data_IF_940558669709
#
_entry.id   IF_940558669709
#
_cell.length_a   1.000
_cell.length_b   1.000
_cell.length_c   1.000
_cell.angle_alpha   90.00
_cell.angle_beta   90.00
_cell.angle_gamma   90.00
#
_symmetry.space_group_name_H-M   'P 1'
#
loop_
_entity.id
_entity.type
_entity.pdbx_description
1 polymer ?
#
# COMPACT_ATOMS: atom_id res chain seq x y z
N UNK A 1 -3.73 5.00 -5.75
CA UNK A 1 -2.18 5.94 -5.65
C UNK A 1 -2.06 6.63 -4.45
N UNK A 2 -1.07 6.38 -3.41
CA UNK A 2 -0.09 6.65 -2.60
C UNK A 2 0.69 7.87 -2.67
N UNK A 3 1.65 7.98 -1.84
CA UNK A 3 3.10 8.54 -1.93
C UNK A 3 3.86 7.76 -1.00
N UNK A 4 5.28 8.09 -1.57
CA UNK A 4 6.33 8.16 -0.41
C UNK A 4 5.93 8.31 0.82
N UNK A 5 5.36 9.59 1.29
CA UNK A 5 4.25 10.67 2.43
C UNK A 5 3.84 9.10 3.08
N UNK A 6 3.22 8.56 2.44
CA UNK A 6 2.07 7.64 2.74
C UNK A 6 3.07 6.60 3.81
N UNK A 7 4.40 6.32 4.13
CA UNK A 7 5.17 5.22 4.42
C UNK A 7 6.12 6.18 5.40
N UNK A 8 6.85 7.25 4.64
CA UNK A 8 7.19 8.11 5.55
C UNK A 8 7.24 9.51 6.21
N UNK A 9 7.82 10.23 7.08
CA UNK A 9 7.51 11.59 7.16
C UNK A 9 7.50 12.45 5.24
N UNK A 10 6.72 13.39 5.75
CA UNK A 10 6.51 14.64 5.00
C UNK A 10 6.42 15.76 5.63
N UNK A 11 7.53 16.41 6.29
CA UNK A 11 7.53 17.84 7.20
C UNK A 11 6.52 18.84 6.34
N UNK A 12 5.46 19.52 6.84
CA UNK A 12 5.16 20.33 6.38
C UNK A 12 3.49 19.94 5.80
N UNK A 13 3.52 18.80 5.08
CA UNK A 13 2.72 18.63 4.68
C UNK A 13 1.45 17.46 5.47
N UNK A 14 1.18 18.05 6.14
CA UNK A 14 0.11 17.20 7.38
C UNK A 14 -0.94 16.67 7.09
N UNK A 15 -2.03 16.88 5.93
CA UNK A 15 -3.17 16.49 6.09
C UNK A 15 -2.83 15.71 4.35
N UNK A 16 -1.82 15.86 3.90
CA UNK A 16 -1.65 14.86 2.93
C UNK A 16 -0.75 13.87 3.31
N UNK A 17 -0.19 13.22 4.26
CA UNK A 17 0.55 13.01 5.17
C UNK A 17 -0.38 11.97 4.97
N UNK A 18 -1.36 12.38 6.31
CA UNK A 18 -2.68 11.45 6.80
C UNK A 18 -3.14 11.03 5.81
N UNK A 19 -3.76 11.19 4.91
CA UNK A 19 -4.14 11.01 3.58
C UNK A 19 -3.44 9.75 2.77
N UNK A 20 -2.12 9.91 2.90
CA UNK A 20 -1.73 9.04 2.09
C UNK A 20 -1.08 7.78 2.72
N UNK A 21 -0.70 7.95 4.48
CA UNK A 21 -0.76 6.97 5.57
C UNK A 21 -2.35 6.37 4.91
N UNK A 22 -3.41 6.66 5.23
CA UNK A 22 -4.80 6.02 5.39
C UNK A 22 -4.63 5.27 3.83
N UNK A 23 -4.01 5.44 2.90
CA UNK A 23 -4.37 4.88 1.51
C UNK A 23 -3.40 3.25 1.92
N UNK A 24 -1.97 3.35 2.20
CA UNK A 24 -1.33 2.29 3.12
C UNK A 24 -2.23 1.68 3.54
N UNK A 25 -3.07 2.13 5.10
CA UNK A 25 -3.39 0.83 6.02
C UNK A 25 -4.79 0.53 5.03
N UNK A 26 -5.56 0.97 4.28
CA UNK A 26 -6.57 0.76 3.37
C UNK A 26 -6.06 -0.63 2.43
N UNK A 27 -5.32 -0.29 1.94
CA UNK A 27 -4.61 -1.78 1.48
C UNK A 27 -4.18 -2.65 1.75
N UNK A 28 -3.34 -2.40 3.52
CA UNK A 28 -3.29 -3.25 3.89
C UNK A 28 -4.44 -4.30 4.54
N UNK A 29 -5.22 -3.56 4.75
CA UNK A 29 -6.52 -4.57 5.37
C UNK A 29 -7.67 -5.10 4.35
N UNK A 30 -6.89 -3.94 3.50
CA UNK A 30 -7.87 -5.15 2.12
C UNK A 30 -7.09 -6.21 1.55
N UNK A 31 -5.58 -6.54 1.79
CA UNK A 31 -4.81 -7.48 0.87
C UNK A 31 -5.08 -9.01 1.34
N UNK A 32 -5.42 -9.13 2.58
CA UNK A 32 -5.99 -10.68 2.70
C UNK A 32 -7.37 -10.93 2.43
N UNK A 33 -8.77 -9.96 2.83
CA UNK A 33 -9.55 -10.40 2.96
C UNK A 33 -10.06 -10.01 1.67
N UNK A 34 -9.94 -8.95 1.20
CA UNK A 34 -10.61 -8.57 -0.34
C UNK A 34 -10.46 -10.00 -1.68
N UNK A 35 -9.26 -10.96 -1.81
CA UNK A 35 -8.86 -11.69 -2.57
C UNK A 35 -10.02 -12.54 -2.57
N UNK A 36 -9.95 -12.96 -1.08
CA UNK A 36 -11.30 -14.24 -0.56
C UNK A 36 -12.21 -14.03 -0.74
N UNK A 37 -12.77 -12.96 -0.74
CA UNK A 37 -14.36 -12.53 -0.53
C UNK A 37 -14.56 -11.94 -1.68
N UNK A 38 -13.79 -11.35 -2.76
CA UNK A 38 -14.58 -10.75 -4.15
C UNK A 38 -13.89 -11.05 -5.00
N UNK A 39 -12.78 -11.36 -4.68
CA UNK A 39 -11.46 -11.60 -5.93
C UNK A 39 -11.21 -10.52 -6.43
N UNK A 40 -10.58 -9.49 -5.14
CA UNK A 40 -10.50 -8.12 -5.27
C UNK A 40 -8.50 -8.17 -4.98
N UNK A 41 -7.70 -7.61 -6.00
CA UNK A 41 -6.50 -7.49 -5.55
C UNK A 41 -6.31 -5.98 -5.33
N UNK A 42 -5.35 -5.80 -3.83
CA UNK A 42 -5.15 -4.23 -3.31
C UNK A 42 -3.85 -3.94 -3.48
N UNK A 43 -2.87 -2.61 -4.37
CA UNK A 43 -1.64 -2.65 -4.51
C UNK A 43 -1.89 -1.32 -4.32
N UNK A 44 -0.66 -0.32 -3.82
CA UNK A 44 -0.22 0.85 -3.63
C UNK A 44 0.69 1.23 -4.55
N UNK A 45 0.57 1.89 -5.05
CA UNK A 45 1.78 2.76 -5.87
C UNK A 45 2.27 4.17 -4.71
N UNK A 46 3.34 4.44 -4.79
CA UNK A 46 4.02 5.19 -4.03
C UNK A 46 4.92 5.82 -4.71
N UNK A 47 4.83 6.92 -5.17
CA UNK A 47 5.74 7.50 -6.03
C UNK A 47 6.92 8.43 -5.31
N UNK A 48 8.11 8.62 -5.00
CA UNK A 48 8.58 9.73 -5.03
C UNK A 48 8.54 10.91 -5.74
N UNK A 49 9.47 12.40 -5.64
CA UNK A 49 9.65 12.88 -6.68
C UNK A 49 9.19 12.23 -8.23
N UNK A 50 8.25 13.18 -8.57
CA UNK A 50 7.93 12.97 -10.18
C UNK A 50 7.81 14.11 -10.65
N UNK A 51 8.41 14.59 -11.84
CA UNK A 51 7.86 15.57 -12.81
C UNK A 51 6.80 15.72 -13.22
N UNK A 52 6.37 16.30 -12.81
CA UNK A 52 4.51 17.16 -12.71
C UNK A 52 4.40 18.71 -11.91
N UNK A 53 3.41 19.30 -12.33
CA UNK A 53 3.20 20.39 -11.53
C UNK A 53 3.24 20.47 -10.10
N UNK A 54 3.10 19.66 -9.13
CA UNK A 54 3.41 19.81 -8.10
C UNK A 54 4.58 19.54 -7.61
N UNK A 55 5.18 18.91 -8.16
CA UNK A 55 6.68 19.12 -8.02
C UNK A 55 7.46 21.10 -8.35
N UNK A 56 6.75 21.54 -8.85
CA UNK A 56 7.23 23.00 -9.87
C UNK A 56 8.27 23.42 -8.46
N UNK A 57 7.78 24.02 -7.57
CA UNK A 57 8.25 24.98 -6.69
C UNK A 57 9.57 24.68 -5.94
N UNK A 58 9.67 23.37 -6.41
CA UNK A 58 11.18 22.82 -5.80
C UNK A 58 12.18 21.70 -6.93
N UNK A 59 11.54 22.07 -8.09
CA UNK A 59 12.28 20.97 -8.86
C UNK A 59 13.33 21.09 -9.25
N UNK A 60 13.75 23.01 -9.32
CA UNK A 60 14.95 23.46 -9.68
C UNK A 60 16.29 22.86 -8.84
N UNK A 61 16.20 23.25 -7.75
CA UNK A 61 16.99 22.65 -6.64
C UNK A 61 16.72 21.25 -6.64
N UNK A 62 15.95 20.30 -6.27
CA UNK A 62 16.29 18.92 -6.94
C UNK A 62 16.85 18.32 -7.89
N UNK A 63 17.02 19.43 -8.96
CA UNK A 63 18.37 18.29 -9.78
C UNK A 63 19.15 19.06 -10.13
N UNK A 64 19.44 19.92 -9.16
CA UNK A 64 20.54 20.63 -8.88
C UNK A 64 21.25 20.02 -7.74
N UNK A 65 20.63 18.98 -6.89
CA UNK A 65 21.14 17.96 -5.96
C UNK A 65 20.84 16.78 -6.09
N UNK A 66 20.71 16.55 -7.77
CA UNK A 66 20.98 14.99 -8.53
C UNK A 66 20.45 13.92 -7.92
N UNK A 67 18.95 14.52 -7.41
CA UNK A 67 18.82 13.74 -6.74
C UNK A 67 17.05 13.03 -7.78
N UNK A 68 17.08 11.98 -7.65
CA UNK A 68 16.09 10.80 -8.55
C UNK A 68 14.81 11.60 -8.88
N UNK A 69 14.53 11.34 -10.12
CA UNK A 69 13.91 12.09 -10.65
C UNK A 69 12.47 11.15 -11.45
N UNK A 70 11.47 10.78 -11.15
CA UNK A 70 10.08 9.75 -12.10
C UNK A 70 9.89 10.88 -13.07
N UNK A 71 9.46 10.04 -14.29
CA UNK A 71 8.73 10.68 -14.99
C UNK A 71 7.14 10.01 -15.03
N UNK A 72 6.15 11.03 -15.50
CA UNK A 72 4.71 10.03 -15.18
C UNK A 72 4.60 8.85 -16.08
N UNK A 73 5.24 8.89 -16.91
CA UNK A 73 5.24 7.29 -17.34
C UNK A 73 5.66 6.08 -16.70
N UNK A 74 6.91 6.75 -15.94
CA UNK A 74 7.72 5.57 -15.02
C UNK A 74 6.73 4.95 -13.92
N UNK A 75 6.04 5.42 -13.42
CA UNK A 75 4.90 5.90 -12.47
C UNK A 75 3.66 4.74 -13.48
N UNK A 76 3.28 5.08 -13.95
CA UNK A 76 2.39 4.55 -15.21
C UNK A 76 2.33 3.41 -15.27
N UNK A 77 3.91 3.04 -15.81
CA UNK A 77 3.95 1.49 -15.93
C UNK A 77 3.86 0.27 -14.70
N UNK A 78 4.61 0.63 -13.42
CA UNK A 78 4.06 0.24 -12.32
C UNK A 78 2.41 0.08 -12.15
N UNK A 79 2.06 0.56 -12.36
CA UNK A 79 0.16 0.94 -12.30
C UNK A 79 0.26 -0.02 -13.62
N UNK A 80 0.27 -0.34 -14.24
CA UNK A 80 -0.07 -1.39 -15.71
C UNK A 80 0.68 -2.65 -15.36
N UNK A 81 1.60 -2.69 -14.10
CA UNK A 81 2.00 -4.35 -14.15
C UNK A 81 1.18 -4.81 -12.94
N UNK A 82 1.01 -3.50 -11.87
CA UNK A 82 0.11 -4.22 -11.16
C UNK A 82 -1.42 -4.70 -11.25
N UNK A 83 -1.63 -4.03 -12.36
CA UNK A 83 -3.10 -4.37 -13.12
C UNK A 83 -2.92 -5.52 -14.49
N UNK A 84 -1.86 -5.81 -14.69
CA UNK A 84 -1.40 -7.60 -15.64
C UNK A 84 -1.30 -8.30 -14.58
N UNK A 85 -0.19 -8.34 -13.95
CA UNK A 85 0.07 -9.48 -13.00
C UNK A 85 -0.78 -9.90 -11.97
N UNK A 86 -1.22 -10.75 -12.03
CA UNK A 86 -2.27 -11.27 -11.03
C UNK A 86 -1.71 -12.05 -10.03
N UNK A 87 -0.24 -12.10 -9.97
CA UNK A 87 0.49 -12.46 -8.50
C UNK A 87 0.79 -11.59 -7.66
N UNK A 88 0.26 -9.75 -7.86
CA UNK A 88 0.40 -8.87 -7.22
C UNK A 88 -1.01 -8.56 -6.48
N UNK A 89 -0.48 -8.73 -5.21
CA UNK A 89 -1.57 -8.01 -4.21
C UNK A 89 -0.91 -8.19 -2.65
N UNK A 90 -1.56 -7.41 -2.27
CA UNK A 90 -1.06 -6.38 -0.92
C UNK A 90 0.68 -5.67 -1.26
N UNK A 91 0.86 -5.27 -2.44
CA UNK A 91 1.95 -4.38 -2.23
C UNK A 91 2.32 -2.63 -2.39
N UNK A 92 3.32 -2.59 -1.83
CA UNK A 92 3.52 -1.04 -1.63
C UNK A 92 4.70 -0.49 -2.35
N UNK A 93 4.69 -0.55 -3.43
CA UNK A 93 5.74 0.00 -4.83
C UNK A 93 6.38 1.50 -4.64
N UNK A 94 6.99 1.48 -3.83
CA UNK A 94 8.26 2.87 -4.03
C UNK A 94 8.95 3.27 -5.16
N UNK A 95 8.15 4.20 -5.55
CA UNK A 95 9.14 4.30 -7.20
C UNK A 95 9.83 5.68 -6.94
N UNK A 96 11.33 5.44 -7.49
CA UNK A 96 12.02 6.56 -7.22
C UNK A 96 13.05 6.28 -8.41
N UNK A 97 13.09 7.55 -9.17
CA UNK A 97 13.97 7.53 -10.70
C UNK A 97 13.71 6.67 -11.74
N UNK A 98 12.54 5.96 -11.89
CA UNK A 98 11.82 4.99 -12.57
C UNK A 98 12.32 3.13 -12.05
N UNK A 99 12.80 3.43 -10.90
CA UNK A 99 12.76 2.34 -10.15
C UNK A 99 11.50 1.90 -9.58
N UNK A 100 11.53 0.78 -9.22
CA UNK A 100 10.65 0.38 -8.24
C UNK A 100 10.75 -0.55 -7.01
N UNK A 101 10.41 -0.61 -5.70
CA UNK A 101 10.99 -1.33 -4.85
C UNK A 101 9.74 -1.54 -3.59
N UNK A 102 9.30 -3.07 -3.74
CA UNK A 102 8.31 -3.22 -2.81
C UNK A 102 8.90 -3.23 -1.41
N UNK A 103 7.59 -2.67 -0.75
CA UNK A 103 8.28 -1.86 0.77
C UNK A 103 7.41 -3.01 2.08
N UNK A 104 6.31 -3.72 1.90
CA UNK A 104 6.14 -4.51 2.91
C UNK A 104 6.92 -5.89 2.87
N UNK A 105 7.24 -6.30 1.61
CA UNK A 105 8.20 -7.62 2.44
C UNK A 105 9.23 -7.08 3.38
N UNK A 106 9.92 -5.57 3.18
CA UNK A 106 10.61 -5.42 4.07
C UNK A 106 10.11 -4.78 5.46
N UNK A 107 9.08 -4.25 5.48
CA UNK A 107 8.29 -3.95 7.10
C UNK A 107 7.49 -5.63 7.05
N UNK A 108 7.24 -6.06 6.57
CA UNK A 108 6.81 -7.97 7.06
C UNK A 108 8.13 -8.49 7.94
N UNK A 109 9.11 -8.69 7.19
CA UNK A 109 10.13 -9.36 7.57
C UNK A 109 10.97 -8.44 8.71
N UNK A 110 10.50 -7.11 8.93
CA UNK A 110 11.13 -6.39 10.06
C UNK A 110 10.46 -6.23 11.30
N UNK A 111 9.55 -6.74 11.53
CA UNK A 111 8.39 -6.51 12.43
C UNK A 111 8.74 -6.96 13.96
N UNK A 112 9.74 -7.73 14.14
CA UNK A 112 10.44 -8.40 15.10
C UNK A 112 11.25 -7.13 15.75
N UNK A 113 12.29 -6.53 14.60
CA UNK A 113 12.87 -5.74 15.18
C UNK A 113 12.65 -4.30 15.64
N UNK A 114 11.46 -4.10 15.42
CA UNK A 114 10.64 -2.91 15.53
C UNK A 114 9.58 -2.72 16.78
N UNK A 115 8.39 -4.04 16.96
CA UNK A 115 8.35 -4.51 17.85
C UNK A 115 8.20 -5.33 19.31
N UNK A 116 9.01 -6.09 19.12
CA UNK A 116 10.27 -7.23 19.56
C UNK A 116 9.77 -8.47 19.40
N UNK A 117 10.12 -9.62 19.55
CA UNK A 117 9.73 -10.95 19.38
C UNK A 117 9.00 -11.80 19.45
N UNK A 118 8.62 -10.87 21.06
CA UNK A 118 7.26 -11.74 21.64
C UNK A 118 6.18 -11.19 21.05
N UNK A 119 6.27 -9.89 20.93
CA UNK A 119 4.92 -9.23 20.62
C UNK A 119 5.03 -9.26 19.20
N UNK A 120 5.91 -9.24 18.60
CA UNK A 120 5.56 -9.72 17.06
C UNK A 120 4.85 -10.89 16.45
N UNK A 121 5.13 -12.11 17.87
CA UNK A 121 4.73 -13.50 17.56
C UNK A 121 3.57 -13.64 17.84
N UNK A 122 2.71 -12.72 19.16
CA UNK A 122 1.27 -12.20 19.47
C UNK A 122 0.22 -11.46 18.36
N UNK A 123 0.95 -10.51 18.04
CA UNK A 123 0.81 -9.69 16.94
C UNK A 123 0.35 -10.60 15.59
N UNK A 124 1.00 -11.38 15.05
CA UNK A 124 0.97 -12.47 13.64
C UNK A 124 -0.21 -12.99 14.16
N UNK A 125 -0.40 -14.16 15.82
CA UNK A 125 -1.20 -14.94 16.28
C UNK A 125 -2.80 -14.54 16.19
N UNK A 126 -2.55 -13.23 17.23
CA UNK A 126 -3.78 -12.02 16.93
C UNK A 126 -4.59 -11.67 15.68
N UNK A 127 -3.65 -11.69 14.64
CA UNK A 127 -3.84 -11.25 13.23
C UNK A 127 -4.92 -12.68 12.35
N UNK A 128 -4.42 -13.81 12.82
CA UNK A 128 -4.85 -14.99 12.13
C UNK A 128 -6.59 -15.08 12.87
N UNK A 129 -6.67 -15.01 14.71
CA UNK A 129 -7.91 -14.84 14.79
C UNK A 129 -8.76 -13.78 14.31
N UNK A 130 -8.33 -12.55 14.26
CA UNK A 130 -9.12 -11.10 13.66
C UNK A 130 -9.22 -11.71 12.38
N UNK A 131 -8.54 -12.31 11.42
CA UNK A 131 -9.05 -12.32 10.20
C UNK A 131 -10.37 -13.50 9.86
N UNK A 132 -10.36 -14.87 11.07
CA UNK A 132 -11.38 -15.71 11.16
C UNK A 132 -12.31 -15.01 11.61
N UNK A 133 -12.31 -14.09 12.81
CA UNK A 133 -13.68 -13.50 13.56
C UNK A 133 -14.18 -12.22 12.44
N UNK A 134 -13.79 -11.38 11.78
CA UNK A 134 -14.09 -10.85 10.43
C UNK A 134 -14.85 -12.11 9.42
N UNK A 135 -13.87 -13.14 9.31
CA UNK A 135 -14.71 -14.21 7.97
C UNK A 135 -16.13 -14.46 8.52
N UNK A 136 -15.98 -14.56 9.70
CA UNK A 136 -17.58 -15.32 10.47
C UNK A 136 -18.63 -14.00 10.47
N UNK A 137 -17.95 -13.12 11.18
CA UNK A 137 -19.12 -12.13 11.35
C UNK A 137 -19.67 -11.44 10.20
N UNK A 138 -18.58 -10.86 9.05
CA UNK A 138 -19.16 -10.64 7.57
C UNK A 138 -19.61 -11.66 6.72
N UNK A 139 -20.00 -12.92 6.97
CA UNK A 139 -21.01 -13.89 6.19
C UNK A 139 -22.05 -13.18 6.07
N UNK A 140 -22.78 -12.15 5.77
CA UNK A 140 -24.16 -11.93 5.27
C UNK A 140 -24.10 -12.96 4.52
N UNK A 141 -25.28 -13.93 4.33
CA UNK A 141 -25.50 -14.68 2.96
C UNK A 141 -26.63 -13.93 1.96
N UNK A 142 -26.15 -14.44 1.09
CA UNK A 142 -26.29 -13.48 -0.28
C UNK A 142 -27.62 -13.85 0.11
N UNK A 143 -29.00 -12.28 -0.54
CA UNK A 143 -30.20 -12.71 -0.62
C UNK A 143 -30.54 -13.75 -1.28
N UNK A 144 -30.23 -14.43 -1.94
CA UNK A 144 -30.76 -15.46 -3.00
C UNK A 144 -31.22 -16.75 -2.34
N UNK A 145 -30.44 -16.79 -0.86
CA UNK A 145 -31.07 -17.76 0.16
C UNK A 145 -32.29 -17.52 0.76
N UNK A 146 -32.74 -16.30 0.49
CA UNK A 146 -34.00 -15.69 1.68
C UNK A 146 -35.54 -16.49 0.15
N UNK A 147 -35.45 -16.79 -0.91
CA UNK A 147 -36.12 -16.62 -1.43
C UNK A 147 -36.72 -18.78 -2.35
N UNK A 148 -36.18 -19.14 -1.49
CA UNK A 148 -36.39 -20.91 -1.85
C UNK A 148 -37.01 -21.16 -0.58
N UNK A 149 -38.52 -21.24 -0.84
CA UNK A 149 -39.93 -21.65 0.09
C UNK A 149 -41.14 -21.64 -0.22
#
# INVERSE_FOLDING_TARGET
MSSIAGITEAPGLFAYSAAKHGVIGLMRALREWAPVRYGIRANAICPWATDTQLLSGVKKRWLEEKLPLNQPEDVARFVLQCAADESLNGRALFISGGRGFDTEEGYDRTLPQWMGDENAKDFLRGQEVLGLVCMLLLYVPSADSFLGG
#
